data_IF_052434913785
#
_entry.id   IF_052434913785
#
_cell.length_a   1.000
_cell.length_b   1.000
_cell.length_c   1.000
_cell.angle_alpha   90.00
_cell.angle_beta   90.00
_cell.angle_gamma   90.00
#
_symmetry.space_group_name_H-M   'P 1'
#
loop_
_entity.id
_entity.type
_entity.pdbx_description
1 polymer ?
#
# COMPACT_ATOMS: atom_id res chain seq x y z
N UNK A 1 -11.20 -3.84 13.83
CA UNK A 1 -11.14 -3.13 12.69
C UNK A 1 -10.70 -4.34 12.09
N UNK A 2 -11.61 -4.63 10.92
CA UNK A 2 -11.16 -5.64 10.10
C UNK A 2 -9.93 -5.51 9.32
N UNK A 3 -9.13 -6.47 9.35
CA UNK A 3 -8.16 -6.67 8.08
C UNK A 3 -8.57 -7.39 7.02
N UNK A 4 -8.37 -6.48 5.74
CA UNK A 4 -8.82 -6.75 4.49
C UNK A 4 -7.69 -7.34 3.68
N UNK A 5 -7.58 -8.24 3.27
CA UNK A 5 -6.82 -9.28 2.34
C UNK A 5 -6.91 -9.08 0.94
N UNK A 6 -5.89 -8.34 0.14
CA UNK A 6 -6.56 -8.33 -1.04
C UNK A 6 -5.24 -8.82 -2.45
N UNK A 7 -5.00 -8.62 -3.29
CA UNK A 7 -3.99 -8.79 -4.42
C UNK A 7 -4.68 -7.60 -4.85
N UNK A 8 -3.12 -6.52 -5.29
CA UNK A 8 -3.50 -5.47 -6.07
C UNK A 8 -2.29 -5.15 -6.89
N UNK A 9 -2.32 -4.13 -7.78
CA UNK A 9 -1.06 -3.57 -8.87
C UNK A 9 -1.40 -2.29 -7.61
N UNK A 10 0.05 -1.99 -7.93
CA UNK A 10 0.62 -0.34 -7.47
C UNK A 10 0.14 0.62 -8.70
N UNK A 11 -0.64 1.13 -8.32
CA UNK A 11 -0.63 2.45 -9.96
C UNK A 11 0.23 3.85 -9.22
N UNK A 12 -0.06 4.05 -8.47
CA UNK A 12 1.04 5.23 -7.92
C UNK A 12 1.85 5.25 -6.68
N UNK A 13 2.84 6.15 -6.27
CA UNK A 13 3.52 5.96 -5.33
C UNK A 13 3.63 7.09 -4.79
N UNK A 14 3.43 8.13 -4.51
CA UNK A 14 4.07 9.47 -3.74
C UNK A 14 4.10 10.21 -2.28
N UNK A 15 5.30 10.32 -1.64
CA UNK A 15 6.13 11.05 -0.48
C UNK A 15 4.90 11.52 0.02
N UNK A 16 4.49 11.17 1.76
CA UNK A 16 3.62 12.00 2.47
C UNK A 16 4.21 11.93 3.33
N UNK A 17 4.90 13.68 3.91
CA UNK A 17 5.62 13.77 4.76
C UNK A 17 6.82 13.09 4.68
N UNK A 18 7.97 13.25 5.87
CA UNK A 18 9.54 12.49 5.61
C UNK A 18 9.20 11.30 5.62
N UNK A 19 8.70 10.44 6.39
CA UNK A 19 8.41 9.42 6.69
C UNK A 19 7.79 8.26 6.12
N UNK A 20 6.97 8.66 5.42
CA UNK A 20 5.51 7.57 4.82
C UNK A 20 5.48 7.98 3.36
N UNK A 21 4.70 7.06 2.77
CA UNK A 21 4.14 7.26 1.33
C UNK A 21 2.29 7.23 1.06
N UNK A 22 1.75 8.07 0.72
CA UNK A 22 0.72 7.48 0.02
C UNK A 22 0.58 6.61 -1.21
N UNK A 23 0.01 5.35 -1.07
CA UNK A 23 0.05 4.61 -2.27
C UNK A 23 -1.11 4.57 -3.09
N UNK A 24 -1.54 4.23 -4.37
CA UNK A 24 -2.87 4.38 -5.07
C UNK A 24 -2.98 3.12 -5.59
N UNK A 25 -3.28 1.83 -5.53
CA UNK A 25 -3.81 0.65 -5.58
C UNK A 25 -4.96 0.30 -6.36
N UNK A 26 -4.79 -0.76 -6.96
CA UNK A 26 -6.34 -1.36 -8.03
C UNK A 26 -6.17 -2.96 -7.15
N UNK A 27 -7.02 -2.54 -6.66
CA UNK A 27 -7.01 -4.19 -5.31
C UNK A 27 -8.30 -5.20 -6.13
N UNK A 28 -8.32 -6.49 -6.33
CA UNK A 28 -8.93 -7.19 -6.50
C UNK A 28 -10.41 -6.66 -6.08
N UNK A 29 -10.58 -6.89 -4.67
CA UNK A 29 -11.38 -6.67 -3.65
C UNK A 29 -12.43 -5.39 -3.50
N UNK A 30 -11.31 -4.91 -3.67
CA UNK A 30 -11.97 -3.35 -3.53
C UNK A 30 -11.93 -2.65 -4.52
N UNK A 31 -11.91 -2.58 -5.55
CA UNK A 31 -11.79 -1.80 -7.16
C UNK A 31 -10.01 -0.66 -6.29
N UNK A 32 -10.38 0.95 -6.70
CA UNK A 32 -9.15 1.38 -6.87
C UNK A 32 -9.60 2.16 -5.15
N UNK A 33 -8.38 2.22 -4.75
CA UNK A 33 -8.11 2.30 -3.35
C UNK A 33 -6.97 3.16 -3.28
N UNK A 34 -7.51 3.95 -2.11
CA UNK A 34 -5.65 4.29 -1.58
C UNK A 34 -5.45 3.91 -0.03
N UNK A 35 -3.92 4.02 0.03
CA UNK A 35 -3.51 3.81 1.45
C UNK A 35 -2.30 4.87 1.59
N UNK A 36 -2.37 4.58 3.11
CA UNK A 36 -0.75 4.93 4.16
C UNK A 36 0.17 4.16 4.48
N UNK A 37 1.03 4.23 3.52
CA UNK A 37 2.03 3.24 3.66
C UNK A 37 3.37 3.92 5.12
N UNK A 38 3.15 3.72 6.84
CA UNK A 38 3.32 4.11 7.57
C UNK A 38 5.22 4.30 7.92
N UNK A 39 6.05 4.61 7.82
CA UNK A 39 7.96 4.40 7.55
C UNK A 39 7.94 4.01 6.74
N UNK A 40 7.51 4.01 5.12
CA UNK A 40 7.76 3.39 3.66
C UNK A 40 8.90 4.18 3.54
N UNK A 41 9.66 5.63 4.23
CA UNK A 41 10.50 5.97 3.50
C UNK A 41 11.58 6.13 4.36
N UNK A 42 11.44 5.16 5.58
CA UNK A 42 12.77 5.40 6.16
C UNK A 42 13.96 4.36 5.94
N UNK A 43 14.81 4.33 5.92
CA UNK A 43 16.48 3.53 6.06
C UNK A 43 15.81 1.45 6.29
N UNK A 44 15.40 1.49 7.37
CA UNK A 44 14.85 0.11 7.44
C UNK A 44 13.57 -0.14 7.33
N UNK A 45 13.03 0.38 6.39
CA UNK A 45 11.61 0.25 6.00
C UNK A 45 11.45 -1.56 5.67
N UNK A 46 10.36 -2.22 6.33
CA UNK A 46 9.47 -3.08 6.35
C UNK A 46 8.67 -2.82 4.52
N UNK A 47 8.79 -2.24 4.00
CA UNK A 47 8.22 -2.05 2.44
C UNK A 47 9.09 -1.85 2.12
N UNK A 48 9.97 -1.32 1.35
CA UNK A 48 11.25 -1.81 0.73
C UNK A 48 11.13 -0.64 -0.87
N UNK A 49 11.18 -1.57 -1.72
CA UNK A 49 10.38 -1.13 -2.90
C UNK A 49 9.31 -1.65 -2.84
N UNK A 50 8.89 -2.48 -2.39
CA UNK A 50 7.30 -2.98 -2.76
C UNK A 50 5.97 -2.30 -2.54
N UNK A 51 6.15 -1.30 -2.50
CA UNK A 51 5.21 -0.25 -3.15
C UNK A 51 5.24 0.88 -3.93
N UNK A 52 6.46 0.65 -4.82
CA UNK A 52 6.48 0.95 -5.88
C UNK A 52 5.40 1.05 -7.20
N UNK A 53 5.60 2.19 -8.32
CA UNK A 53 4.76 1.43 -9.68
C UNK A 53 4.39 0.07 -10.00
N UNK A 54 3.64 -0.31 -10.40
CA UNK A 54 3.65 -1.44 -11.38
C UNK A 54 4.00 -2.59 -10.45
N UNK A 55 4.54 -2.70 -9.16
CA UNK A 55 4.32 -3.62 -8.48
C UNK A 55 3.08 -4.92 -8.11
N UNK A 56 2.82 -5.75 -8.27
CA UNK A 56 1.68 -6.49 -7.68
C UNK A 56 1.96 -7.43 -6.66
N UNK A 57 1.22 -7.14 -5.37
CA UNK A 57 1.45 -7.27 -4.01
C UNK A 57 -0.01 -8.21 -3.76
N UNK A 58 0.43 -8.36 -2.77
CA UNK A 58 -1.03 -8.66 -1.48
C UNK A 58 -0.87 -7.74 -0.41
N UNK A 59 -1.55 -7.01 -0.36
CA UNK A 59 -1.84 -5.78 0.74
C UNK A 59 -2.89 -6.91 1.93
N UNK A 60 -1.92 -6.52 3.01
CA UNK A 60 -2.87 -5.91 4.70
C UNK A 60 -3.27 -4.68 4.80
N UNK A 61 -4.93 -4.67 4.65
CA UNK A 61 -5.50 -3.64 4.99
C UNK A 61 -6.00 -3.18 5.78
N UNK A 62 -5.85 -1.91 6.70
CA UNK A 62 -7.05 -1.98 7.94
C UNK A 62 -7.66 -0.27 7.16
N UNK A 63 -9.13 -0.65 7.61
CA UNK A 63 -10.06 -0.03 7.03
C UNK A 63 -10.59 0.81 8.62
N UNK A 64 -10.67 2.53 8.61
CA UNK A 64 -11.10 3.14 9.97
C UNK A 64 -12.12 4.07 9.66
N UNK A 65 -13.65 3.98 9.67
CA UNK A 65 -14.45 4.26 9.21
C UNK A 65 -14.32 5.90 9.32
N UNK A 66 -14.93 6.36 8.49
CA UNK A 66 -14.68 8.06 7.57
C UNK A 66 -13.48 8.32 7.19
N UNK A 67 -12.53 7.53 7.21
CA UNK A 67 -11.52 7.94 6.46
C UNK A 67 -11.31 7.43 5.25
N UNK A 68 -10.72 8.29 4.36
CA UNK A 68 -10.84 8.33 2.68
C UNK A 68 -9.64 7.71 2.07
N UNK A 69 -8.57 6.95 3.64
CA UNK A 69 -7.41 6.09 3.19
C UNK A 69 -7.36 4.61 4.00
N UNK A 70 -7.05 3.80 3.76
CA UNK A 70 -6.69 2.22 4.14
C UNK A 70 -5.40 2.72 4.84
N UNK A 71 -4.92 1.75 5.88
CA UNK A 71 -3.56 1.91 6.50
C UNK A 71 -3.20 0.72 6.04
N UNK A 72 -1.89 0.36 5.00
CA UNK A 72 -1.03 -0.22 4.62
C UNK A 72 -0.63 -1.28 6.03
N UNK A 73 -0.47 -2.48 6.40
CA UNK A 73 0.48 -2.95 7.23
C UNK A 73 1.31 -3.71 7.42
N UNK A 74 0.99 -4.83 6.07
CA UNK A 74 2.26 -5.74 5.42
C UNK A 74 1.63 -5.57 4.17
N UNK A 75 2.94 -5.77 3.18
CA UNK A 75 3.11 -6.43 1.88
C UNK A 75 3.46 -7.19 1.48
N UNK A 76 3.38 -8.35 0.60
CA UNK A 76 4.08 -9.29 0.22
C UNK A 76 3.57 -9.20 -1.27
N UNK A 77 5.66 -8.71 -2.14
CA UNK A 77 5.38 -8.80 -3.34
C UNK A 77 4.96 -10.24 -4.13
N UNK A 78 4.36 -10.36 -5.17
CA UNK A 78 4.21 -11.36 -5.98
C UNK A 78 5.02 -11.59 -7.06
N UNK A 79 4.92 -10.17 -7.62
CA UNK A 79 5.23 -9.82 -9.06
C UNK A 79 5.86 -8.39 -9.18
N UNK A 80 6.67 -8.26 -9.68
CA UNK A 80 7.70 -6.61 -10.19
C UNK A 80 7.69 -7.00 -11.48
N UNK A 81 7.37 -6.04 -12.30
CA UNK A 81 7.71 -5.63 -13.76
C UNK A 81 8.66 -4.38 -13.85
N UNK A 82 9.16 -3.73 -12.68
CA UNK A 82 10.37 -2.78 -12.73
C UNK A 82 12.27 -3.37 -13.40
#
# INVERSE_FOLDING_TARGET
>A
MPLVKSTAIVLRSRKWGDADRIVTCYARSLGKIRGVARGARRQKSRFGAALEPFTVCRLDLFEKPGDSLFRISHVDVTTSFQ
#
